data_IF_316178272425
#
_entry.id   IF_316178272425
#
_cell.length_a   1.000
_cell.length_b   1.000
_cell.length_c   1.000
_cell.angle_alpha   90.00
_cell.angle_beta   90.00
_cell.angle_gamma   90.00
#
_symmetry.space_group_name_H-M   'P 1'
#
loop_
_entity.id
_entity.type
_entity.pdbx_description
1 polymer ?
#
# COMPACT_ATOMS: atom_id res chain seq x y z
N UNK A 1 14.78 14.28 6.34
CA UNK A 1 15.72 13.59 5.31
C UNK A 1 14.34 12.04 5.76
N UNK A 2 14.07 11.90 3.69
CA UNK A 2 13.32 11.03 3.45
C UNK A 2 14.51 9.43 3.91
N UNK A 3 13.87 8.93 4.57
CA UNK A 3 14.51 7.06 5.15
C UNK A 3 14.04 6.38 4.44
N UNK A 4 14.63 5.94 3.40
CA UNK A 4 14.81 4.38 2.65
C UNK A 4 14.72 3.42 3.27
N UNK A 5 14.38 2.53 3.81
CA UNK A 5 14.01 1.24 4.44
C UNK A 5 13.31 0.38 3.20
N UNK A 6 13.62 -0.94 2.73
CA UNK A 6 12.66 -2.05 2.23
C UNK A 6 11.86 -2.73 2.52
N UNK A 7 11.11 -2.76 2.17
CA UNK A 7 9.90 -3.52 3.04
C UNK A 7 8.93 -4.46 2.12
N UNK A 8 9.08 -5.94 2.86
CA UNK A 8 7.86 -6.72 2.12
C UNK A 8 6.80 -6.60 1.91
N UNK A 9 5.97 -6.43 0.64
CA UNK A 9 4.68 -6.09 0.54
C UNK A 9 3.70 -7.18 1.58
N UNK A 10 4.11 -8.36 1.84
CA UNK A 10 3.57 -9.36 3.09
C UNK A 10 3.05 -8.23 4.33
N UNK A 11 4.40 -8.08 4.58
CA UNK A 11 4.51 -7.01 6.17
C UNK A 11 3.76 -6.01 6.09
N UNK A 12 3.82 -4.90 5.01
CA UNK A 12 2.96 -4.09 4.65
C UNK A 12 1.56 -4.01 4.97
N UNK A 13 1.19 -5.10 4.26
CA UNK A 13 -0.09 -5.30 3.95
C UNK A 13 -0.84 -6.07 5.83
N UNK A 14 -0.01 -6.56 6.28
CA UNK A 14 -0.23 -6.71 7.87
C UNK A 14 -0.25 -5.59 8.75
N UNK A 15 0.50 -4.96 8.38
CA UNK A 15 0.53 -3.22 9.43
C UNK A 15 -0.44 -2.61 8.82
N UNK A 16 -1.66 -2.90 7.30
CA UNK A 16 -2.34 -2.18 7.47
C UNK A 16 -3.70 -2.78 7.94
N UNK A 17 -3.71 -4.28 7.97
CA UNK A 17 -4.36 -5.25 8.50
C UNK A 17 -4.49 -4.66 9.95
N UNK A 18 -3.49 -4.46 10.83
CA UNK A 18 -3.49 -3.95 11.86
C UNK A 18 -3.25 -2.33 12.36
N UNK A 19 -3.98 -1.85 11.53
CA UNK A 19 -4.45 -0.18 11.15
C UNK A 19 -2.93 0.62 12.16
N UNK A 20 -1.66 0.42 11.86
CA UNK A 20 -0.52 0.55 11.56
C UNK A 20 -0.30 1.53 10.35
N UNK A 21 -1.02 1.46 9.58
CA UNK A 21 -0.91 2.33 7.88
C UNK A 21 -2.47 2.13 8.06
N UNK A 22 -3.13 2.96 7.48
CA UNK A 22 -4.66 3.67 6.95
C UNK A 22 -4.40 3.98 5.62
N UNK A 23 -5.48 3.17 4.05
CA UNK A 23 -5.19 3.57 3.16
C UNK A 23 -6.37 4.91 2.86
N UNK A 24 -6.16 5.81 2.49
CA UNK A 24 -6.78 6.84 2.17
C UNK A 24 -8.36 6.45 1.58
N UNK A 25 -9.60 7.09 1.03
CA UNK A 25 -10.68 6.87 0.92
C UNK A 25 -9.87 6.99 -0.75
N UNK A 26 -9.47 8.11 -1.01
CA UNK A 26 -9.15 8.39 -2.71
C UNK A 26 -8.12 7.29 -3.02
N UNK A 27 -8.64 6.59 -4.07
CA UNK A 27 -7.99 5.75 -5.03
C UNK A 27 -8.73 5.69 -5.96
N UNK A 28 -7.00 5.81 -7.19
CA UNK A 28 -7.24 5.67 -8.27
C UNK A 28 -7.64 4.35 -8.82
N UNK A 29 -8.72 3.97 -10.09
CA UNK A 29 -9.22 2.95 -10.36
C UNK A 29 -7.68 2.29 -10.75
N UNK A 30 -7.56 0.41 -11.04
CA UNK A 30 -6.63 0.08 -11.72
C UNK A 30 -6.50 0.65 -12.95
N UNK A 31 -5.80 1.10 -13.47
CA UNK A 31 -5.26 1.80 -15.16
C UNK A 31 -3.92 0.57 -15.79
N UNK A 32 -3.99 -0.22 -14.99
CA UNK A 32 -2.76 -1.45 -15.26
C UNK A 32 -2.81 -2.09 -16.34
N UNK A 33 -2.18 -2.04 -17.22
CA UNK A 33 -2.49 -3.29 -18.49
C UNK A 33 -1.97 -4.48 -18.35
N UNK A 34 -2.26 -5.73 -18.75
CA UNK A 34 -1.87 -6.83 -18.37
C UNK A 34 -0.26 -7.29 -18.88
N UNK A 35 0.41 -6.41 -19.59
CA UNK A 35 1.32 -5.96 -19.95
C UNK A 35 2.15 -5.80 -19.01
N UNK A 36 2.09 -4.70 -18.35
CA UNK A 36 2.81 -4.12 -16.95
C UNK A 36 2.48 -5.33 -15.94
N UNK A 37 1.15 -5.45 -15.83
CA UNK A 37 1.55 -6.32 -14.51
C UNK A 37 2.16 -8.02 -14.88
N UNK A 38 2.70 -8.02 -15.90
CA UNK A 38 3.69 -9.28 -16.55
C UNK A 38 4.86 -8.95 -15.79
N UNK A 39 5.05 -7.60 -16.36
CA UNK A 39 6.49 -7.34 -16.08
C UNK A 39 7.05 -7.05 -14.61
N UNK A 40 5.78 -6.69 -14.29
CA UNK A 40 6.33 -6.84 -12.27
C UNK A 40 6.66 -7.84 -12.03
N UNK A 41 5.40 -9.27 -12.38
CA UNK A 41 6.07 -10.16 -12.12
C UNK A 41 7.33 -10.86 -12.27
N UNK A 42 7.77 -10.51 -14.07
CA UNK A 42 8.94 -11.03 -14.18
C UNK A 42 10.21 -10.17 -13.19
N UNK A 43 9.79 -9.12 -12.23
CA UNK A 43 10.61 -8.12 -11.94
C UNK A 43 10.96 -8.83 -10.51
N UNK A 44 9.41 -9.22 -10.19
CA UNK A 44 9.33 -10.01 -8.60
C UNK A 44 9.91 -11.07 -8.80
N UNK A 45 10.11 -12.07 -9.76
CA UNK A 45 10.63 -13.38 -9.77
C UNK A 45 12.25 -13.84 -9.64
N UNK A 46 12.81 -12.25 -10.73
CA UNK A 46 14.02 -12.07 -10.60
C UNK A 46 14.73 -11.70 -9.30
N UNK A 47 13.98 -11.63 -8.04
CA UNK A 47 14.44 -10.86 -6.76
C UNK A 47 14.99 -9.36 -7.11
N UNK A 48 13.84 -8.28 -8.13
CA UNK A 48 14.29 -7.53 -8.05
C UNK A 48 13.48 -6.64 -6.76
N UNK A 49 13.91 -5.40 -6.57
CA UNK A 49 12.77 -4.42 -5.74
C UNK A 49 12.55 -3.16 -6.91
N UNK A 50 11.09 -3.37 -6.51
CA UNK A 50 10.41 -2.52 -7.02
C UNK A 50 9.62 -1.61 -6.23
N UNK A 51 9.12 -0.19 -7.51
CA UNK A 51 8.15 0.81 -6.54
C UNK A 51 9.08 1.23 -5.46
N UNK A 52 7.56 2.08 -4.89
CA UNK A 52 8.33 2.79 -2.98
C UNK A 52 6.52 3.22 -2.87
N UNK A 53 6.78 3.32 -1.13
CA UNK A 53 5.45 3.96 -0.45
C UNK A 53 5.47 5.24 -0.03
N UNK A 54 4.91 5.81 -0.01
CA UNK A 54 4.88 7.42 -0.08
C UNK A 54 4.04 7.13 1.45
N UNK A 55 4.44 7.35 2.68
CA UNK A 55 3.58 7.19 4.09
C UNK A 55 3.89 8.80 4.92
N UNK A 56 2.66 9.21 5.23
CA UNK A 56 2.53 10.41 6.23
C UNK A 56 2.29 10.37 7.48
N UNK A 57 3.12 10.20 8.55
CA UNK A 57 2.80 10.38 9.71
C UNK A 57 1.79 11.32 9.92
N UNK A 58 0.66 10.64 10.74
CA UNK A 58 -0.40 11.38 11.87
C UNK A 58 -0.57 11.19 13.20
N UNK A 59 -1.23 12.38 13.75
CA UNK A 59 -1.17 11.62 15.80
C UNK A 59 -2.78 11.22 15.35
N UNK A 60 -2.43 10.16 16.35
CA UNK A 60 -4.08 9.40 16.27
C UNK A 60 -5.36 10.53 17.22
N UNK A 61 -4.85 11.39 17.93
CA UNK A 61 -5.25 12.28 18.51
C UNK A 61 -5.95 13.67 17.40
N UNK A 62 -5.09 13.79 16.26
CA UNK A 62 -5.49 14.96 15.61
C UNK A 62 -6.52 14.44 14.30
N UNK A 63 -7.14 15.29 14.16
CA UNK A 63 -8.39 15.44 12.75
C UNK A 63 -7.19 14.61 11.52
N UNK A 64 -7.70 13.76 10.96
CA UNK A 64 -6.92 13.16 9.88
C UNK A 64 -6.86 14.04 8.77
N UNK A 65 -5.67 14.02 7.85
CA UNK A 65 -5.82 14.31 6.88
C UNK A 65 -7.12 14.42 5.30
N UNK A 66 -7.04 12.46 5.74
CA UNK A 66 -7.81 12.24 4.22
C UNK A 66 -8.78 11.27 5.74
N UNK A 67 -10.30 10.73 4.66
CA UNK A 67 -10.80 9.92 5.06
C UNK A 67 -10.24 8.56 5.25
N UNK A 68 -9.76 7.45 5.90
CA UNK A 68 -9.60 6.42 5.80
C UNK A 68 -10.52 5.04 5.22
N UNK A 69 -10.28 3.89 5.37
CA UNK A 69 -11.21 2.86 5.03
C UNK A 69 -10.52 1.57 5.16
N UNK A 70 -11.24 0.98 6.17
CA UNK A 70 -10.56 -0.80 6.56
C UNK A 70 -10.26 -1.12 4.84
N UNK A 71 -8.84 -2.40 5.52
CA UNK A 71 -8.82 -2.85 4.28
C UNK A 71 -9.53 -4.24 4.40
N UNK A 72 -10.18 -5.09 3.40
CA UNK A 72 -10.71 -6.17 3.33
C UNK A 72 -10.04 -7.03 2.19
N UNK A 73 -9.10 -8.51 2.77
CA UNK A 73 -8.66 -8.94 2.09
C UNK A 73 -9.28 -9.59 1.38
N UNK A 74 -10.51 -9.73 1.66
CA UNK A 74 -11.57 -11.05 0.14
C UNK A 74 -12.09 -10.37 -0.53
N UNK A 75 -12.22 -8.44 -0.37
CA UNK A 75 -12.52 -7.97 -1.52
C UNK A 75 -14.21 -8.07 -1.17
N UNK A 76 -14.76 -8.28 0.22
CA UNK A 76 -16.46 -7.84 0.83
C UNK A 76 -16.20 -6.54 1.34
N UNK A 77 -17.42 -5.71 0.87
CA UNK A 77 -17.75 -4.74 1.80
C UNK A 77 -18.05 -5.07 3.10
N UNK A 78 -17.55 -4.14 4.03
CA UNK A 78 -18.08 -3.93 5.27
C UNK A 78 -19.28 -3.32 5.34
#
# INVERSE_FOLDING_TARGET
>A
MASWKPFRVADVVAEIDEEKYVLPVIQRELVWTEEKMELLFDSLLKGNSFGGIIVIEEDKDSKPLFASRSFTKDGNLL
#
